data_IF_733649287799
#
_entry.id   IF_733649287799
#
_cell.length_a   1.000
_cell.length_b   1.000
_cell.length_c   1.000
_cell.angle_alpha   90.00
_cell.angle_beta   90.00
_cell.angle_gamma   90.00
#
_symmetry.space_group_name_H-M   'P 1'
#
loop_
_entity.id
_entity.type
_entity.pdbx_description
1 polymer ?
#
# COMPACT_ATOMS: atom_id res chain seq x y z
N UNK A 1 -14.35 17.69 16.99
CA UNK A 1 -14.35 17.03 15.51
C UNK A 1 -14.56 17.60 14.80
N UNK A 2 -14.32 18.53 13.91
CA UNK A 2 -15.60 19.72 12.89
C UNK A 2 -15.48 18.20 11.74
N UNK A 3 -16.63 18.66 10.51
CA UNK A 3 -17.36 18.03 9.59
C UNK A 3 -15.71 17.66 8.49
N UNK A 4 -14.99 18.78 8.13
CA UNK A 4 -13.63 18.90 7.41
C UNK A 4 -12.52 18.41 7.93
N UNK A 5 -12.74 17.37 9.48
CA UNK A 5 -11.73 16.73 9.68
C UNK A 5 -12.00 15.34 9.54
N UNK A 6 -13.58 14.79 9.77
CA UNK A 6 -13.98 13.91 9.23
C UNK A 6 -13.31 13.46 7.60
N UNK A 7 -14.10 14.46 7.06
CA UNK A 7 -13.92 14.25 5.34
C UNK A 7 -12.66 14.12 5.35
N UNK A 8 -11.73 14.74 5.51
CA UNK A 8 -10.24 13.94 5.16
C UNK A 8 -9.94 12.86 5.80
N UNK A 9 -10.13 12.22 6.79
CA UNK A 9 -9.80 11.04 7.31
C UNK A 9 -10.58 9.75 6.77
N UNK A 10 -11.58 10.25 6.10
CA UNK A 10 -12.81 9.06 5.19
C UNK A 10 -11.63 9.19 3.92
N UNK A 11 -11.19 10.63 3.42
CA UNK A 11 -10.68 10.63 2.17
C UNK A 11 -9.15 9.69 2.42
N UNK A 12 -8.64 10.27 3.15
CA UNK A 12 -7.40 9.04 3.73
C UNK A 12 -7.35 7.41 3.63
N UNK A 13 -8.85 7.28 4.35
CA UNK A 13 -9.07 5.95 4.39
C UNK A 13 -8.91 5.25 3.35
N UNK A 14 -9.98 5.69 2.21
CA UNK A 14 -10.24 5.64 0.51
C UNK A 14 -8.78 5.54 -0.02
N UNK A 15 -8.08 6.45 0.24
CA UNK A 15 -7.04 6.22 -0.54
C UNK A 15 -6.30 5.46 -0.21
N UNK A 16 -5.93 4.91 1.42
CA UNK A 16 -5.21 3.71 2.03
C UNK A 16 -5.65 2.31 1.43
N UNK A 17 -6.94 2.55 1.53
CA UNK A 17 -7.56 1.08 0.78
C UNK A 17 -7.45 1.00 -0.38
N UNK A 18 -7.36 1.68 -1.39
CA UNK A 18 -7.05 2.05 -3.11
C UNK A 18 -5.81 1.43 -2.97
N UNK A 19 -4.43 1.81 -2.11
CA UNK A 19 -3.19 1.57 -2.58
C UNK A 19 -2.83 0.08 -1.78
N UNK A 20 -3.83 -0.29 -0.73
CA UNK A 20 -3.34 -1.97 -0.56
C UNK A 20 -4.03 -2.82 -1.61
N UNK A 21 -5.00 -2.44 -2.14
CA UNK A 21 -5.81 -3.11 -3.22
C UNK A 21 -4.44 -3.50 -4.33
N UNK A 22 -3.97 -2.26 -5.03
CA UNK A 22 -2.74 -1.90 -6.12
C UNK A 22 -1.38 -2.99 -5.61
N UNK A 23 -1.08 -2.95 -3.84
CA UNK A 23 0.08 -4.01 -3.74
C UNK A 23 -0.74 -5.23 -3.57
N UNK A 24 -1.48 -5.34 -3.03
CA UNK A 24 -1.96 -6.75 -3.22
C UNK A 24 -1.81 -7.32 -4.70
N UNK A 25 -2.34 -7.12 -5.56
CA UNK A 25 -2.97 -7.17 -6.58
C UNK A 25 -1.52 -7.41 -7.80
N UNK A 26 -0.55 -6.55 -7.45
CA UNK A 26 1.04 -6.71 -7.87
C UNK A 26 1.58 -8.07 -7.15
N UNK A 27 1.66 -8.32 -5.92
CA UNK A 27 1.87 -9.44 -5.07
C UNK A 27 1.38 -10.52 -5.68
N UNK A 28 0.17 -10.79 -6.52
CA UNK A 28 -0.57 -11.35 -7.09
C UNK A 28 0.04 -11.63 -8.02
N UNK A 29 0.45 -10.74 -9.09
CA UNK A 29 1.22 -10.66 -10.61
C UNK A 29 2.10 -11.89 -10.27
N UNK A 30 3.04 -11.35 -9.25
CA UNK A 30 4.33 -12.16 -9.16
C UNK A 30 4.29 -13.05 -8.62
N UNK A 31 3.18 -13.09 -7.72
CA UNK A 31 3.05 -15.07 -7.28
C UNK A 31 2.60 -15.44 -8.87
N UNK A 32 1.63 -15.25 -9.74
CA UNK A 32 1.37 -15.98 -10.72
C UNK A 32 2.63 -16.31 -11.91
N UNK A 33 3.66 -15.11 -11.59
CA UNK A 33 4.89 -14.83 -13.19
C UNK A 33 5.63 -16.25 -12.58
N UNK A 34 5.93 -16.24 -10.65
CA UNK A 34 6.90 -17.43 -10.30
C UNK A 34 6.41 -18.44 -10.30
N UNK A 35 5.03 -18.99 -9.99
CA UNK A 35 4.46 -20.25 -10.43
C UNK A 35 4.15 -20.86 -11.68
N UNK A 36 4.31 -20.10 -12.89
CA UNK A 36 4.36 -20.42 -13.88
C UNK A 36 5.70 -20.59 -14.40
N UNK A 37 6.87 -19.79 -14.15
CA UNK A 37 8.02 -19.90 -14.65
C UNK A 37 8.22 -21.26 -14.18
N UNK A 38 8.19 -21.72 -12.91
CA UNK A 38 8.48 -22.70 -12.23
C UNK A 38 8.16 -24.00 -12.05
N UNK A 39 6.62 -23.90 -13.14
CA UNK A 39 5.77 -25.19 -13.54
C UNK A 39 6.55 -25.99 -14.71
N UNK A 40 6.98 -25.65 -15.45
CA UNK A 40 7.49 -26.62 -15.92
C UNK A 40 8.83 -27.56 -15.79
N UNK A 41 9.59 -26.65 -14.65
CA UNK A 41 10.75 -27.75 -13.90
C UNK A 41 9.90 -28.82 -12.98
N UNK A 42 8.42 -28.34 -12.48
CA UNK A 42 8.10 -29.16 -11.57
C UNK A 42 7.56 -30.59 -12.42
N UNK A 43 7.40 -30.45 -13.64
CA UNK A 43 6.15 -31.17 -14.21
C UNK A 43 7.15 -31.89 -14.97
N UNK A 44 8.62 -31.38 -15.29
CA UNK A 44 9.84 -32.45 -15.51
C UNK A 44 9.95 -33.23 -14.48
N UNK A 45 10.34 -32.48 -13.29
CA UNK A 45 10.49 -33.38 -11.94
C UNK A 45 9.68 -34.58 -12.01
N UNK A 46 8.37 -34.53 -11.62
CA UNK A 46 7.14 -35.48 -11.52
C UNK A 46 7.38 -36.69 -12.87
N UNK A 47 8.07 -36.29 -13.71
CA UNK A 47 7.97 -37.23 -14.94
C UNK A 47 9.15 -38.17 -14.92
N UNK A 48 10.17 -37.86 -13.64
CA UNK A 48 11.43 -38.92 -13.33
C UNK A 48 11.23 -40.18 -12.58
N UNK A 49 11.51 -41.13 -13.17
CA UNK A 49 10.93 -42.18 -12.68
C UNK A 49 11.94 -43.51 -11.61
N UNK A 50 13.33 -42.84 -12.26
CA UNK A 50 14.04 -43.08 -11.07
C UNK A 50 14.67 -42.64 -10.05
N UNK A 51 14.56 -42.93 -8.53
CA UNK A 51 14.39 -42.03 -7.27
C UNK A 51 16.11 -41.38 -7.36
N UNK A 52 17.19 -42.30 -7.68
CA UNK A 52 18.48 -41.47 -7.67
C UNK A 52 18.87 -40.09 -8.87
N UNK A 53 17.96 -40.57 -9.98
CA UNK A 53 17.82 -39.38 -11.03
C UNK A 53 16.95 -37.82 -10.55
N UNK A 54 16.07 -38.50 -10.03
CA UNK A 54 14.97 -37.48 -9.04
C UNK A 54 15.58 -36.42 -8.14
N UNK A 55 16.26 -37.47 -6.95
CA UNK A 55 16.91 -36.63 -6.50
C UNK A 55 18.11 -35.75 -6.51
N UNK A 56 19.03 -36.08 -7.90
CA UNK A 56 19.84 -35.23 -8.71
C UNK A 56 19.35 -34.32 -9.14
N UNK A 57 18.23 -34.31 -10.11
CA UNK A 57 16.84 -33.45 -10.49
C UNK A 57 17.03 -32.45 -9.20
N UNK A 58 16.32 -32.61 -8.62
CA UNK A 58 16.00 -31.71 -6.89
C UNK A 58 17.21 -30.87 -6.57
N UNK A 59 18.00 -31.57 -6.19
CA UNK A 59 19.21 -30.61 -5.99
C UNK A 59 19.87 -29.51 -6.92
N UNK A 60 19.82 -30.21 -8.25
CA UNK A 60 19.92 -29.29 -9.37
C UNK A 60 18.44 -28.01 -9.49
N UNK A 61 17.39 -28.39 -8.78
CA UNK A 61 16.43 -27.31 -9.01
C UNK A 61 15.95 -26.63 -7.83
N UNK A 62 16.51 -26.98 -6.97
CA UNK A 62 16.78 -27.03 -5.34
C UNK A 62 15.53 -25.01 -5.50
N UNK A 63 16.19 -24.23 -6.02
CA UNK A 63 15.81 -22.61 -6.17
C UNK A 63 14.44 -22.93 -6.34
N UNK A 64 14.33 -23.27 -7.84
CA UNK A 64 12.62 -23.72 -8.64
C UNK A 64 11.88 -23.74 -7.60
N UNK A 65 12.11 -25.30 -7.09
CA UNK A 65 10.98 -25.70 -5.61
C UNK A 65 10.81 -24.47 -4.75
N UNK A 66 11.72 -24.50 -4.27
CA UNK A 66 11.81 -23.34 -2.70
C UNK A 66 10.73 -21.83 -3.70
N UNK A 67 10.93 -21.41 -4.65
CA UNK A 67 10.15 -20.33 -5.44
C UNK A 67 8.46 -21.14 -6.21
N UNK A 68 8.29 -22.14 -6.41
CA UNK A 68 6.80 -22.49 -6.94
C UNK A 68 6.57 -22.96 -5.73
N UNK A 69 6.82 -23.18 -4.66
CA UNK A 69 6.19 -23.15 -3.24
C UNK A 69 5.94 -22.16 -2.15
N UNK A 70 6.80 -21.02 -1.98
CA UNK A 70 6.36 -19.78 -2.13
C UNK A 70 5.47 -18.73 -3.28
N UNK A 71 5.34 -19.45 -3.86
CA UNK A 71 4.35 -18.73 -4.77
C UNK A 71 3.12 -19.69 -4.92
N UNK A 72 2.96 -20.69 -4.59
CA UNK A 72 1.46 -21.24 -4.33
C UNK A 72 1.21 -20.75 -2.76
N UNK A 73 1.72 -20.99 -2.27
CA UNK A 73 1.60 -20.15 -0.72
C UNK A 73 0.68 -18.80 -1.12
N UNK A 74 1.38 -17.97 -1.36
CA UNK A 74 1.04 -16.70 -1.77
C UNK A 74 -0.14 -16.58 -2.08
N UNK A 75 -0.44 -17.47 -3.20
CA UNK A 75 -1.65 -17.74 -3.93
C UNK A 75 -2.87 -17.72 -3.63
N UNK A 76 -2.36 -19.06 -2.35
CA UNK A 76 -3.58 -19.32 -1.65
C UNK A 76 -4.17 -18.38 -0.50
N UNK A 77 -3.00 -17.40 0.21
CA UNK A 77 -3.31 -16.82 0.94
C UNK A 77 -4.15 -15.31 0.19
N UNK A 78 -3.68 -15.38 -0.39
CA UNK A 78 -4.99 -14.33 -1.53
C UNK A 78 -6.13 -14.90 -2.16
N UNK A 79 -6.48 -16.37 -1.84
CA UNK A 79 -7.75 -16.65 -1.85
C UNK A 79 -7.87 -16.69 -3.73
N UNK A 80 -6.36 -16.85 -5.06
CA UNK A 80 -6.16 -17.00 -6.24
C UNK A 80 -6.84 -18.06 -6.57
N UNK A 81 -8.43 -18.44 -7.57
CA UNK A 81 -8.37 -20.05 -7.92
C UNK A 81 -7.51 -20.88 -8.69
N UNK A 82 -7.44 -21.95 -8.49
CA UNK A 82 -6.61 -22.54 -9.06
C UNK A 82 -6.53 -22.95 -10.33
N UNK A 83 -7.52 -22.25 -11.20
CA UNK A 83 -7.33 -22.03 -12.61
C UNK A 83 -6.51 -20.38 -12.18
N UNK A 84 -5.53 -19.74 -12.68
CA UNK A 84 -4.91 -18.75 -12.66
C UNK A 84 -5.43 -17.65 -13.66
N UNK A 85 -5.74 -16.92 -13.11
CA UNK A 85 -6.42 -15.79 -14.21
C UNK A 85 -4.91 -15.37 -15.53
N UNK A 86 -5.29 -14.60 -16.84
CA UNK A 86 -4.42 -14.30 -17.68
C UNK A 86 -3.70 -13.41 -17.39
N UNK A 87 -2.52 -12.88 -17.42
CA UNK A 87 -1.32 -12.27 -16.99
C UNK A 87 -1.97 -11.14 -17.61
N UNK A 88 -2.28 -10.79 -18.79
CA UNK A 88 -3.14 -9.64 -18.94
C UNK A 88 -4.00 -8.46 -18.44
N UNK A 89 -4.87 -10.22 -18.24
CA UNK A 89 -6.27 -9.54 -17.55
C UNK A 89 -5.99 -9.03 -15.88
N UNK A 90 -5.13 -9.65 -15.43
CA UNK A 90 -4.53 -8.86 -14.01
C UNK A 90 -3.62 -7.32 -14.14
N UNK A 91 -2.94 -7.39 -14.82
CA UNK A 91 -2.11 -6.15 -15.44
C UNK A 91 -3.12 -4.76 -15.70
N UNK A 92 -4.42 -5.11 -16.41
CA UNK A 92 -4.85 -4.31 -16.82
C UNK A 92 -6.12 -3.42 -16.10
N UNK A 93 -6.20 -4.78 -14.68
CA UNK A 93 -6.49 -4.72 -13.14
C UNK A 93 -5.71 -3.91 -12.52
N UNK A 94 -4.87 -3.54 -12.24
CA UNK A 94 -3.24 -2.99 -11.80
C UNK A 94 -3.42 -1.00 -12.07
N UNK A 95 -3.87 -1.67 -13.27
CA UNK A 95 -3.52 -0.04 -13.92
C UNK A 95 -4.82 0.30 -13.55
N UNK A 96 -6.13 -0.07 -13.68
CA UNK A 96 -7.19 0.33 -13.21
C UNK A 96 -6.91 0.93 -11.88
N UNK A 97 -6.79 -0.06 -10.60
CA UNK A 97 -6.29 -0.13 -9.34
C UNK A 97 -5.54 1.79 -9.11
N UNK A 98 -4.72 1.44 -9.98
CA UNK A 98 -3.22 2.65 -10.25
C UNK A 98 -4.35 4.04 -10.01
N UNK A 99 -5.26 4.32 -11.40
CA UNK A 99 -5.74 5.21 -11.73
C UNK A 99 -7.24 5.47 -9.93
N UNK A 100 -7.94 4.57 -9.62
CA UNK A 100 -8.48 5.06 -8.78
C UNK A 100 -7.60 5.04 -7.63
N UNK A 101 -6.49 4.61 -7.06
CA UNK A 101 -5.96 5.23 -5.79
C UNK A 101 -5.32 6.66 -6.52
N UNK A 102 -4.96 6.94 -7.69
CA UNK A 102 -4.61 8.42 -7.85
C UNK A 102 -5.80 9.12 -7.64
N UNK A 103 -6.71 9.13 -8.11
CA UNK A 103 -7.92 9.56 -8.01
C UNK A 103 -8.53 9.65 -6.39
N UNK A 104 -7.93 9.10 -5.55
CA UNK A 104 -8.08 9.21 -3.80
C UNK A 104 -7.23 9.41 -3.31
N UNK A 105 -6.17 9.80 -3.75
CA UNK A 105 -4.86 10.98 -3.64
C UNK A 105 -5.36 12.19 -3.81
N UNK A 106 -5.72 12.42 -4.68
CA UNK A 106 -6.27 13.87 -5.15
C UNK A 106 -7.06 14.14 -4.43
N UNK A 107 -8.33 13.30 -3.76
CA UNK A 107 -9.41 13.35 -3.28
C UNK A 107 -8.57 14.17 -1.41
N UNK A 108 -8.57 13.37 -1.23
CA UNK A 108 -7.30 12.91 0.20
C UNK A 108 -6.45 14.26 0.35
N UNK A 109 -6.09 14.82 -0.74
CA UNK A 109 -5.30 15.97 -0.79
C UNK A 109 -5.51 17.46 -0.97
N UNK A 110 -7.03 17.43 -1.55
CA UNK A 110 -7.97 18.33 -1.41
C UNK A 110 -8.42 18.94 0.02
N UNK A 111 -9.00 17.59 0.66
CA UNK A 111 -9.70 17.54 1.77
C UNK A 111 -8.74 17.65 2.74
N UNK A 112 -7.58 17.40 2.54
CA UNK A 112 -6.49 18.06 3.77
C UNK A 112 -6.08 19.56 3.80
N UNK A 113 -5.55 19.97 2.31
CA UNK A 113 -5.41 20.88 2.10
C UNK A 113 -6.38 21.74 2.70
N UNK A 114 -7.94 22.27 2.52
CA UNK A 114 -8.60 22.53 3.32
C UNK A 114 -9.02 22.40 4.85
N UNK A 115 -9.09 20.98 5.34
CA UNK A 115 -8.45 20.79 7.33
C UNK A 115 -7.96 21.93 7.43
N UNK A 116 -6.60 22.10 6.64
CA UNK A 116 -4.98 22.64 7.25
C UNK A 116 -5.62 24.22 7.18
N UNK A 117 -6.21 24.71 5.82
CA UNK A 117 -6.88 26.13 6.40
C UNK A 117 -7.80 26.60 7.20
N UNK A 118 -8.28 25.76 7.05
CA UNK A 118 -9.57 26.07 8.49
C UNK A 118 -8.73 25.80 9.58
N UNK A 119 -8.25 25.31 9.77
CA UNK A 119 -7.36 24.87 11.33
C UNK A 119 -6.40 26.16 11.43
N UNK A 120 -5.67 26.83 10.42
CA UNK A 120 -4.94 27.72 10.59
C UNK A 120 -5.96 29.33 10.43
N UNK A 121 -6.75 29.32 9.80
CA UNK A 121 -7.93 30.25 10.32
C UNK A 121 -8.47 30.58 11.50
N UNK A 122 -8.39 29.47 11.70
CA UNK A 122 -9.35 29.35 13.54
C UNK A 122 -8.29 29.79 14.42
N UNK A 123 -6.75 29.27 14.34
CA UNK A 123 -5.77 29.77 15.18
C UNK A 123 -5.62 31.14 15.19
N UNK A 124 -5.13 31.67 13.73
CA UNK A 124 -5.28 33.21 13.64
C UNK A 124 -6.50 33.86 14.06
N UNK A 125 -7.80 33.72 14.02
CA UNK A 125 -8.90 34.22 15.02
C UNK A 125 -8.49 34.25 16.63
N UNK A 126 -8.52 32.77 16.73
CA UNK A 126 -8.17 33.18 18.36
C UNK A 126 -7.04 33.75 19.29
N UNK A 127 -5.85 34.14 18.64
CA UNK A 127 -4.85 34.55 18.87
C UNK A 127 -5.13 36.61 18.54
N UNK A 128 -5.90 36.84 17.96
CA UNK A 128 -6.81 38.61 17.30
C UNK A 128 -7.58 38.38 18.55
N UNK A 129 -8.39 37.37 19.26
CA UNK A 129 -9.49 37.77 20.36
C UNK A 129 -8.99 37.69 21.76
N UNK A 130 -7.72 36.97 21.87
CA UNK A 130 -6.98 36.87 23.20
C UNK A 130 -6.18 38.44 23.69
N UNK A 131 -7.07 38.61 24.53
CA UNK A 131 -6.72 40.19 25.20
C UNK A 131 -4.82 39.75 25.19
N UNK A 132 -4.52 40.97 24.92
CA UNK A 132 -2.42 41.01 24.82
C UNK A 132 -2.37 41.23 26.29
N UNK A 133 -2.02 40.06 26.95
CA UNK A 133 -1.44 40.02 28.31
C UNK A 133 -0.45 41.92 28.53
N UNK A 134 -0.71 42.32 29.08
CA UNK A 134 0.31 43.15 28.93
C UNK A 134 1.69 43.32 29.44
N UNK A 135 2.46 43.16 28.17
CA UNK A 135 3.98 42.96 28.27
C UNK A 135 4.44 43.67 29.54
N UNK A 136 4.79 42.93 30.54
CA UNK A 136 5.34 43.61 31.84
C UNK A 136 6.23 44.70 31.28
N UNK A 137 5.90 45.83 31.18
CA UNK A 137 6.96 46.99 31.13
C UNK A 137 7.54 46.87 32.42
N UNK A 138 8.82 46.47 32.76
CA UNK A 138 9.93 46.27 33.74
C UNK A 138 10.01 47.73 33.58
N UNK A 139 9.64 48.28 34.48
CA UNK A 139 10.38 49.94 35.26
C UNK A 139 11.15 49.74 35.60
N UNK A 140 12.06 49.92 35.34
CA UNK A 140 13.51 50.31 36.43
C UNK A 140 13.30 52.22 36.47
N UNK A 141 12.49 52.20 37.25
CA UNK A 141 13.27 53.29 38.51
C UNK A 141 14.63 53.47 39.19
N UNK A 142 15.56 53.62 38.50
CA UNK A 142 16.55 54.22 39.17
C UNK A 142 16.68 55.33 39.37
N UNK A 143 16.20 56.03 40.78
CA UNK A 143 16.57 57.27 41.14
C UNK A 143 18.00 57.28 41.24
N UNK A 144 18.62 58.45 41.09
CA UNK A 144 19.63 59.10 41.66
C UNK A 144 20.41 60.51 40.88
#
# INVERSE_FOLDING_TARGET
>A
MDAAGAEAREARSRYDAAAAKVTDKKAMLKAMDNYRNTDPVIKEYRMIRKEKDKQKFYAAHEADFIINDAAKHQLDKLGVPKQLPKRKDVVAEIQSLISEKNECYNDYREKSERLHELMTMQRNYQMAIQPQQPKHRRKHEIEL
#
